data_IF_307809601225
#
_entry.id   IF_307809601225
#
_cell.length_a   1.000
_cell.length_b   1.000
_cell.length_c   1.000
_cell.angle_alpha   90.00
_cell.angle_beta   90.00
_cell.angle_gamma   90.00
#
_symmetry.space_group_name_H-M   'P 1'
#
loop_
_entity.id
_entity.type
_entity.pdbx_description
1 polymer ?
#
# COMPACT_ATOMS: atom_id res chain seq x y z
N UNK A 1 26.27 12.33 13.01
CA UNK A 1 26.68 11.33 12.72
C UNK A 1 26.51 11.21 10.81
N UNK A 2 27.96 10.83 10.33
CA UNK A 2 27.77 11.23 9.09
C UNK A 2 27.87 9.66 8.24
N UNK A 3 27.44 9.47 7.22
CA UNK A 3 27.56 7.81 6.91
C UNK A 3 28.95 7.98 5.59
N UNK A 4 29.35 7.03 6.15
CA UNK A 4 31.03 7.16 5.03
C UNK A 4 30.52 6.07 3.84
N UNK A 5 29.35 5.25 3.99
CA UNK A 5 28.95 4.44 2.65
C UNK A 5 27.51 4.20 3.01
N UNK A 6 27.12 3.41 2.08
CA UNK A 6 25.41 2.95 1.98
C UNK A 6 25.67 1.86 3.36
N UNK A 7 24.35 2.07 3.85
CA UNK A 7 23.60 0.93 4.69
C UNK A 7 22.47 0.56 4.49
N UNK A 8 22.27 -0.43 4.85
CA UNK A 8 20.49 -1.62 4.54
C UNK A 8 20.51 -1.79 6.19
N UNK A 9 19.01 -1.59 6.41
CA UNK A 9 18.23 -2.55 7.25
C UNK A 9 17.51 -2.74 6.68
N UNK A 10 17.86 -4.37 7.15
CA UNK A 10 16.64 -5.84 6.95
C UNK A 10 15.56 -5.36 8.35
N UNK A 11 14.38 -5.91 7.83
CA UNK A 11 13.16 -5.47 8.88
C UNK A 11 12.29 -6.93 8.51
N UNK A 12 11.94 -7.78 9.35
CA UNK A 12 11.28 -8.95 9.12
C UNK A 12 10.06 -9.13 10.67
N UNK A 13 9.07 -9.56 10.37
CA UNK A 13 7.66 -9.86 11.28
C UNK A 13 8.17 -10.79 11.80
N UNK A 14 8.57 -12.51 11.15
CA UNK A 14 8.23 -13.24 11.58
C UNK A 14 9.76 -14.28 11.45
N UNK A 15 10.77 -13.90 10.91
CA UNK A 15 11.91 -14.88 9.81
C UNK A 15 12.96 -14.40 10.43
N UNK A 16 14.17 -15.54 10.76
CA UNK A 16 15.06 -15.44 10.64
C UNK A 16 16.02 -14.47 10.04
N UNK A 17 16.56 -13.52 10.95
CA UNK A 17 17.36 -12.33 10.38
C UNK A 17 18.88 -13.06 10.05
N UNK A 18 19.21 -12.47 8.58
CA UNK A 18 20.66 -12.89 8.42
C UNK A 18 21.00 -11.39 7.85
N UNK A 19 22.52 -11.56 7.92
CA UNK A 19 23.17 -10.77 7.60
C UNK A 19 22.66 -10.34 5.68
N UNK A 20 22.69 -8.98 5.42
CA UNK A 20 21.95 -8.80 4.25
C UNK A 20 23.50 -8.36 3.28
N UNK A 21 23.80 -9.32 2.21
CA UNK A 21 24.53 -8.70 1.40
C UNK A 21 24.01 -7.54 0.22
N UNK A 22 25.04 -6.69 -0.61
CA UNK A 22 24.50 -6.36 -1.44
C UNK A 22 23.55 -6.78 -2.57
N UNK A 23 24.09 -7.60 -3.33
CA UNK A 23 23.44 -8.59 -4.25
C UNK A 23 22.25 -8.96 -3.62
N UNK A 24 22.28 -9.63 -2.81
CA UNK A 24 20.52 -9.99 -1.81
C UNK A 24 20.03 -8.57 -2.05
N UNK A 25 20.25 -7.43 -1.44
CA UNK A 25 19.76 -6.15 -1.48
C UNK A 25 19.13 -5.94 -2.84
N UNK A 26 20.29 -5.76 -3.60
CA UNK A 26 19.97 -5.11 -5.06
C UNK A 26 18.12 -6.53 -5.82
N UNK A 27 18.79 -7.28 -5.37
CA UNK A 27 17.76 -8.78 -6.08
C UNK A 27 16.31 -8.35 -5.57
N UNK A 28 16.26 -8.12 -4.12
CA UNK A 28 14.93 -7.88 -3.52
C UNK A 28 14.45 -6.51 -3.77
N UNK A 29 15.04 -5.71 -4.00
CA UNK A 29 14.89 -4.00 -4.58
C UNK A 29 14.47 -4.27 -6.29
N UNK A 30 14.58 -4.96 -7.09
CA UNK A 30 14.62 -5.76 -8.43
C UNK A 30 12.76 -6.56 -8.70
N UNK A 31 13.24 -7.20 -7.45
CA UNK A 31 11.46 -8.26 -7.26
C UNK A 31 10.77 -7.35 -6.66
N UNK A 32 10.86 -6.35 -6.27
CA UNK A 32 9.38 -5.33 -5.84
C UNK A 32 9.27 -4.53 -7.03
N UNK A 33 10.45 -3.72 -7.54
CA UNK A 33 10.14 -2.80 -8.69
C UNK A 33 9.24 -3.73 -9.95
N UNK A 34 9.80 -4.84 -10.07
CA UNK A 34 8.79 -5.79 -10.90
C UNK A 34 7.63 -6.22 -10.56
N UNK A 35 7.60 -6.28 -9.36
CA UNK A 35 6.05 -6.68 -8.93
C UNK A 35 5.23 -5.52 -8.96
N UNK A 36 5.70 -4.16 -9.07
CA UNK A 36 4.75 -3.13 -8.74
C UNK A 36 4.77 -2.82 -10.38
N UNK A 37 5.80 -2.68 -11.30
CA UNK A 37 5.27 -2.45 -12.54
C UNK A 37 4.42 -3.59 -13.34
N UNK A 38 4.24 -5.05 -13.43
CA UNK A 38 3.78 -6.03 -14.05
C UNK A 38 2.25 -5.96 -12.82
N UNK A 39 2.02 -4.86 -11.73
CA UNK A 39 0.94 -4.80 -11.09
C UNK A 39 0.41 -3.88 -11.87
N UNK A 40 0.95 -2.77 -12.12
CA UNK A 40 0.53 -1.41 -12.70
C UNK A 40 0.25 -1.76 -14.64
N UNK A 41 1.11 -2.25 -14.45
CA UNK A 41 0.68 -2.54 -16.46
C UNK A 41 -0.73 -3.35 -16.73
N UNK A 42 -1.48 -3.99 -15.08
CA UNK A 42 -2.70 -4.51 -15.39
C UNK A 42 -3.70 -3.45 -14.75
N UNK A 43 -3.16 -2.16 -15.07
CA UNK A 43 -4.38 -0.89 -14.75
C UNK A 43 -5.24 -0.63 -16.18
N UNK A 44 -6.35 0.22 -16.07
CA UNK A 44 -6.86 0.66 -17.32
C UNK A 44 -6.02 1.85 -17.54
N UNK A 45 -5.67 1.87 -18.71
CA UNK A 45 -5.13 3.17 -19.02
C UNK A 45 -6.38 4.03 -19.50
N UNK A 46 -6.46 5.50 -18.44
CA UNK A 46 -6.91 6.21 -18.44
C UNK A 46 -6.45 7.99 -19.75
N UNK A 47 -7.27 8.24 -20.83
CA UNK A 47 -6.42 9.43 -21.44
C UNK A 47 -5.98 10.84 -20.40
N UNK A 48 -6.42 11.26 -19.53
CA UNK A 48 -6.93 12.06 -19.04
C UNK A 48 -5.83 11.99 -17.47
N UNK A 49 -4.87 12.50 -16.94
CA UNK A 49 -4.07 12.23 -16.24
C UNK A 49 -3.74 11.17 -15.65
N UNK A 50 -3.05 9.96 -16.54
CA UNK A 50 -2.72 9.06 -16.48
C UNK A 50 -1.87 9.13 -15.09
N UNK A 51 -0.54 9.86 -15.18
CA UNK A 51 0.37 9.67 -13.76
C UNK A 51 0.09 9.44 -12.62
N UNK A 52 -1.02 10.74 -12.44
CA UNK A 52 -1.91 10.60 -10.98
C UNK A 52 -2.76 9.59 -10.64
N UNK A 53 -3.25 9.02 -11.58
CA UNK A 53 -4.40 7.74 -11.75
C UNK A 53 -3.67 6.96 -10.98
N UNK A 54 -1.98 6.35 -11.74
CA UNK A 54 -0.91 5.84 -11.69
C UNK A 54 -1.02 5.23 -9.93
N UNK A 55 -0.35 6.64 -9.41
CA UNK A 55 0.23 7.34 -8.30
C UNK A 55 -1.04 6.86 -7.23
N UNK A 56 -1.80 7.34 -7.59
CA UNK A 56 -2.72 7.02 -6.55
C UNK A 56 -3.68 5.61 -6.44
N UNK A 57 -3.47 4.91 -7.82
CA UNK A 57 -3.59 3.60 -7.21
C UNK A 57 -2.73 2.69 -6.82
N UNK A 58 -1.80 3.13 -6.82
CA UNK A 58 -0.49 2.60 -6.33
C UNK A 58 -0.94 2.94 -4.69
N UNK A 59 -0.95 4.05 -4.15
CA UNK A 59 -1.11 4.50 -3.17
C UNK A 59 -2.72 3.68 -2.41
N UNK A 60 -3.87 3.64 -3.21
CA UNK A 60 -4.63 2.73 -2.85
C UNK A 60 -4.38 1.63 -2.49
N UNK A 61 -3.37 0.28 -3.45
CA UNK A 61 -2.88 -0.40 -3.26
C UNK A 61 -2.16 -1.10 -2.09
N UNK A 62 -1.10 0.53 -1.97
CA UNK A 62 -0.54 -0.08 -0.25
C UNK A 62 -1.31 0.12 0.50
N UNK A 63 -2.35 0.08 1.14
CA UNK A 63 -3.77 1.00 2.03
C UNK A 63 -4.19 -0.65 2.27
N UNK A 64 -3.82 -1.57 1.16
CA UNK A 64 -4.65 -2.63 1.03
C UNK A 64 -3.67 -4.03 1.85
N UNK A 65 -4.35 -4.38 2.89
CA UNK A 65 -3.30 -5.56 3.87
C UNK A 65 -3.56 -6.93 3.20
N UNK A 66 -2.66 -7.10 2.35
CA UNK A 66 -3.04 -8.78 1.45
C UNK A 66 -3.13 -9.86 2.75
N UNK A 67 -2.92 -10.15 3.53
CA UNK A 67 -2.93 -11.13 4.11
C UNK A 67 -4.42 -10.96 4.27
N UNK A 68 -5.36 -9.96 5.33
CA UNK A 68 -6.29 -10.03 5.89
C UNK A 68 -7.46 -9.83 4.93
N UNK A 69 -7.41 -9.14 3.62
CA UNK A 69 -8.01 -8.10 2.87
C UNK A 69 -8.64 -6.95 3.54
N UNK A 70 -8.32 -6.48 5.00
CA UNK A 70 -8.57 -5.31 5.31
C UNK A 70 -7.93 -4.14 4.46
N UNK A 71 -8.00 -2.43 4.42
CA UNK A 71 -8.12 -1.75 3.91
C UNK A 71 -8.12 -0.36 4.90
N UNK A 72 -6.73 0.59 5.29
CA UNK A 72 -7.03 1.15 6.06
C UNK A 72 -7.49 2.38 5.53
N UNK A 73 -7.98 3.42 5.69
CA UNK A 73 -8.55 4.37 5.62
C UNK A 73 -7.53 5.42 5.40
N UNK A 74 -6.56 5.58 6.32
CA UNK A 74 -5.01 6.29 5.64
C UNK A 74 -4.07 5.60 6.82
N UNK A 75 -2.42 5.62 6.10
CA UNK A 75 -1.22 5.22 6.95
C UNK A 75 -0.83 6.82 7.13
N UNK A 76 -1.38 7.42 8.15
CA UNK A 76 -1.12 8.71 8.92
C UNK A 76 -1.42 8.39 10.30
N UNK A 77 -0.80 8.87 11.18
CA UNK A 77 -0.82 8.62 12.53
C UNK A 77 -0.80 10.15 13.15
N UNK A 78 -1.83 10.13 14.06
CA UNK A 78 -1.69 11.64 15.25
C UNK A 78 -2.07 13.07 14.56
N UNK A 79 -2.77 13.22 13.23
CA UNK A 79 -3.61 14.12 13.07
C UNK A 79 -4.86 14.48 13.11
N UNK A 80 -5.54 15.28 13.88
CA UNK A 80 -6.78 15.21 14.28
C UNK A 80 -7.28 15.71 12.66
N UNK A 81 -8.97 15.32 12.09
CA UNK A 81 -9.47 15.74 10.92
C UNK A 81 -9.57 16.98 11.21
N UNK A 82 -9.83 17.89 12.17
CA UNK A 82 -9.30 19.30 12.78
C UNK A 82 -9.28 19.58 14.14
N UNK A 83 -7.92 20.27 13.91
CA UNK A 83 -7.74 20.73 15.35
C UNK A 83 -8.77 21.40 15.82
N UNK A 84 -8.50 20.80 17.54
CA UNK A 84 -9.05 21.12 18.29
C UNK A 84 -10.79 20.64 18.57
N UNK A 85 -10.83 19.67 17.45
CA UNK A 85 -12.46 19.25 17.69
C UNK A 85 -12.28 18.15 18.37
N UNK A 86 -13.43 17.18 18.26
CA UNK A 86 -13.61 16.15 18.99
C UNK A 86 -13.50 14.77 18.26
N UNK A 87 -13.66 14.87 17.28
CA UNK A 87 -13.36 14.39 15.73
C UNK A 87 -11.87 13.85 15.85
N UNK A 88 -11.38 12.74 16.07
CA UNK A 88 -9.94 12.22 16.24
C UNK A 88 -10.29 10.99 16.05
N UNK A 89 -10.87 10.42 15.03
CA UNK A 89 -10.57 8.72 14.73
C UNK A 89 -9.50 8.20 13.69
N UNK A 90 -9.24 7.27 14.43
CA UNK A 90 -7.73 6.58 13.79
C UNK A 90 -7.87 5.93 12.14
N UNK A 91 -7.26 6.57 11.74
CA UNK A 91 -7.64 6.04 10.07
C UNK A 91 -7.05 4.94 9.78
N UNK A 92 -5.40 4.41 10.62
CA UNK A 92 -5.21 3.36 10.77
C UNK A 92 -5.81 2.30 10.38
N UNK A 93 -7.63 2.20 11.10
CA UNK A 93 -8.33 1.26 11.05
C UNK A 93 -9.40 0.91 9.50
N UNK A 94 -9.79 0.20 9.61
CA UNK A 94 -10.48 -0.25 8.31
C UNK A 94 -12.09 -0.20 8.91
N UNK A 95 -12.31 1.56 7.75
CA UNK A 95 -13.45 1.74 7.62
C UNK A 95 -14.15 1.73 6.81
N UNK A 96 -15.52 0.59 6.77
CA UNK A 96 -16.24 0.28 6.14
C UNK A 96 -16.40 0.98 4.43
N UNK A 97 -16.69 2.70 5.05
CA UNK A 97 -17.14 3.41 4.11
C UNK A 97 -15.85 4.17 3.30
N UNK A 98 -14.65 4.06 3.76
CA UNK A 98 -13.42 4.25 3.18
C UNK A 98 -12.83 2.84 2.02
N UNK A 99 -13.22 1.87 2.66
CA UNK A 99 -12.72 0.31 1.73
C UNK A 99 -13.85 0.56 0.86
N UNK A 100 -15.11 0.52 0.86
CA UNK A 100 -16.04 0.61 -0.36
C UNK A 100 -15.37 2.20 -1.13
N UNK A 101 -15.32 2.93 -1.21
CA UNK A 101 -14.65 3.89 -2.10
C UNK A 101 -13.49 3.19 -3.04
N UNK A 102 -12.53 2.99 -2.29
CA UNK A 102 -11.27 2.05 -2.58
C UNK A 102 -11.90 1.20 -3.61
N UNK A 103 -12.26 -0.02 -3.12
CA UNK A 103 -12.83 -1.56 -4.09
C UNK A 103 -13.44 -0.46 -5.04
N UNK A 104 -14.43 0.56 -5.26
CA UNK A 104 -14.83 0.98 -6.19
C UNK A 104 -13.92 1.42 -7.28
N UNK A 105 -13.11 2.06 -7.05
CA UNK A 105 -12.48 2.81 -7.88
C UNK A 105 -11.12 1.35 -8.12
N UNK A 106 -10.60 1.08 -7.48
CA UNK A 106 -9.85 -0.33 -8.00
C UNK A 106 -10.24 -1.45 -9.06
N UNK A 107 -11.53 -1.91 -8.70
CA UNK A 107 -12.41 -2.73 -9.21
C UNK A 107 -12.83 -1.90 -11.26
N UNK A 108 -12.79 -0.70 -11.12
CA UNK A 108 -12.97 0.51 -12.42
C UNK A 108 -11.60 0.29 -13.37
N UNK A 109 -10.38 0.22 -12.40
CA UNK A 109 -9.12 0.24 -12.58
C UNK A 109 -8.74 -1.31 -13.28
N UNK A 110 -9.33 -2.16 -12.74
CA UNK A 110 -9.23 -3.60 -13.60
C UNK A 110 -8.62 -4.44 -12.14
N UNK A 111 -8.80 -4.57 -11.11
CA UNK A 111 -8.05 -4.73 -10.08
C UNK A 111 -8.86 -5.48 -9.03
N UNK A 112 -9.87 -6.70 -9.51
CA UNK A 112 -10.47 -7.30 -8.43
C UNK A 112 -10.75 -8.35 -7.78
N UNK A 113 -9.15 -8.54 -7.52
CA UNK A 113 -8.37 -9.21 -6.64
C UNK A 113 -8.65 -8.62 -5.45
N UNK A 114 -8.25 -7.40 -4.94
CA UNK A 114 -8.84 -6.92 -4.16
C UNK A 114 -10.15 -6.33 -3.25
N UNK A 115 -11.05 -6.05 -4.37
CA UNK A 115 -12.50 -6.60 -4.09
C UNK A 115 -12.72 -7.73 -3.28
N UNK A 116 -12.34 -9.06 -3.87
CA UNK A 116 -12.44 -10.16 -3.28
C UNK A 116 -12.12 -10.78 -2.31
N UNK A 117 -10.87 -9.87 -1.94
CA UNK A 117 -10.13 -10.16 -0.47
C UNK A 117 -10.73 -9.42 0.33
N UNK A 118 -11.16 -8.07 -0.11
CA UNK A 118 -11.90 -7.51 1.16
C UNK A 118 -13.51 -8.15 1.41
N UNK A 119 -14.02 -9.29 0.71
CA UNK A 119 -15.45 -9.57 0.83
C UNK A 119 -15.11 -10.91 1.95
N UNK A 120 -14.06 -11.36 1.64
CA UNK A 120 -13.23 -12.55 2.45
C UNK A 120 -13.07 -11.48 4.24
N UNK A 121 -12.80 -10.62 4.03
CA UNK A 121 -12.38 -9.90 5.13
C UNK A 121 -13.73 -9.93 6.29
N UNK A 122 -14.97 -9.16 5.61
CA UNK A 122 -16.01 -8.92 5.91
C UNK A 122 -17.03 -9.54 6.28
N UNK A 123 -16.96 -10.18 5.48
CA UNK A 123 -17.62 -12.15 5.78
C UNK A 123 -17.21 -13.29 6.57
#
# INVERSE_FOLDING_TARGET
MTLEKDCFLLVSYNQKLTQPTIEWVELEFERTKVYWMGWTAKTNVLTKYPNQIERSALVLKLLAHQKSGAILAAVTTSLPETIGEQRNWDYRFCWLRDASMTINILTRLGHYNVARRFLGFIL
#
